data_IF_439011260559
#
_entry.id   IF_439011260559
#
_cell.length_a   1.000
_cell.length_b   1.000
_cell.length_c   1.000
_cell.angle_alpha   90.00
_cell.angle_beta   90.00
_cell.angle_gamma   90.00
#
_symmetry.space_group_name_H-M   'P 1'
#
loop_
_entity.id
_entity.type
_entity.pdbx_description
1 polymer ?
#
# COMPACT_ATOMS: atom_id res chain seq x y z
N UNK A 1 7.49 -6.51 9.79
CA UNK A 1 5.61 -6.00 9.37
C UNK A 1 4.46 -6.30 10.53
N UNK A 2 4.20 -4.87 10.89
CA UNK A 2 3.01 -5.31 12.30
C UNK A 2 1.50 -5.79 11.60
N UNK A 3 1.69 -6.54 12.66
CA UNK A 3 -0.10 -7.55 12.71
C UNK A 3 -1.04 -6.42 12.77
N UNK A 4 -1.88 -6.44 11.13
CA UNK A 4 -3.12 -5.51 10.70
C UNK A 4 -4.33 -6.83 10.74
N UNK A 5 -5.57 -6.64 11.50
CA UNK A 5 -6.47 -6.95 11.06
C UNK A 5 -7.59 -5.96 10.00
N UNK A 6 -8.11 -7.09 9.36
CA UNK A 6 -8.60 -6.23 8.58
C UNK A 6 -10.07 -5.96 8.95
N UNK A 7 -10.69 -6.54 9.87
CA UNK A 7 -12.31 -6.42 10.53
C UNK A 7 -12.01 -4.91 11.23
N UNK A 8 -10.70 -4.81 11.60
CA UNK A 8 -10.50 -3.59 12.93
C UNK A 8 -10.21 -2.41 11.42
N UNK A 9 -9.29 -2.33 10.22
CA UNK A 9 -9.48 -1.79 9.02
C UNK A 9 -10.49 -1.17 8.83
N UNK A 10 -11.51 -2.40 8.41
CA UNK A 10 -13.05 -2.06 7.87
C UNK A 10 -13.65 -1.04 8.88
N UNK A 11 -14.17 -1.20 10.15
CA UNK A 11 -14.26 -0.39 11.28
C UNK A 11 -13.55 0.53 11.53
N UNK A 12 -12.90 0.93 10.72
CA UNK A 12 -12.05 2.33 10.61
C UNK A 12 -12.63 3.07 9.17
N UNK A 13 -12.48 2.28 8.36
CA UNK A 13 -13.20 2.72 6.92
C UNK A 13 -14.32 2.97 7.03
N UNK A 14 -15.09 2.55 8.08
CA UNK A 14 -16.60 2.69 8.13
C UNK A 14 -16.89 4.29 8.69
N UNK A 15 -15.99 4.65 9.55
CA UNK A 15 -16.29 5.44 10.57
C UNK A 15 -15.60 6.62 10.24
N UNK A 16 -14.97 6.45 9.09
CA UNK A 16 -13.95 7.88 8.23
C UNK A 16 -15.50 8.39 7.14
N UNK A 17 -16.35 7.41 6.98
CA UNK A 17 -17.66 8.06 6.19
C UNK A 17 -17.10 8.52 4.89
N UNK A 18 -16.10 7.72 4.43
CA UNK A 18 -15.28 8.34 2.87
C UNK A 18 -16.68 8.26 1.69
N UNK A 19 -16.53 9.32 0.92
CA UNK A 19 -18.06 9.44 0.11
C UNK A 19 -17.47 8.67 -1.52
N UNK A 20 -16.79 7.81 -1.64
CA UNK A 20 -16.15 7.18 -2.92
C UNK A 20 -15.43 5.92 -2.72
N UNK A 21 -15.89 5.08 -3.20
CA UNK A 21 -15.01 3.29 -3.06
C UNK A 21 -13.98 3.78 -3.02
N UNK A 22 -12.89 4.26 -3.95
CA UNK A 22 -11.69 4.99 -4.35
C UNK A 22 -11.14 5.26 -3.11
N UNK A 23 -11.75 6.39 -2.19
CA UNK A 23 -11.31 6.50 -1.17
C UNK A 23 -11.03 5.48 -0.22
N UNK A 24 -11.92 4.67 0.43
CA UNK A 24 -12.16 3.61 0.93
C UNK A 24 -10.56 2.71 0.74
N UNK A 25 -10.45 2.42 -0.63
CA UNK A 25 -9.48 1.47 -1.38
C UNK A 25 -7.84 2.22 -0.99
N UNK A 26 -7.94 3.66 -1.28
CA UNK A 26 -7.16 4.25 -1.00
C UNK A 26 -6.35 3.73 0.25
N UNK A 27 -7.30 3.94 1.37
CA UNK A 27 -7.26 4.54 2.99
C UNK A 27 -6.71 2.94 3.16
N UNK A 28 -7.17 1.77 2.61
CA UNK A 28 -6.37 0.28 3.31
C UNK A 28 -5.24 -0.02 2.38
N UNK A 29 -4.80 0.77 1.36
CA UNK A 29 -3.45 0.68 0.66
C UNK A 29 -2.07 1.65 1.31
N UNK A 30 -3.09 2.73 2.09
CA UNK A 30 -1.98 3.50 2.54
C UNK A 30 -1.90 3.00 4.46
N UNK A 31 -2.83 2.42 4.64
CA UNK A 31 -2.39 2.01 5.91
C UNK A 31 -1.61 0.76 5.90
N UNK A 32 -2.33 -0.07 5.09
CA UNK A 32 -0.66 -1.50 4.95
C UNK A 32 0.38 -1.10 4.45
N UNK A 33 0.34 -0.06 3.70
CA UNK A 33 1.81 0.40 3.43
C UNK A 33 2.35 1.10 4.63
N UNK A 34 1.85 1.80 5.63
CA UNK A 34 2.45 2.31 7.09
C UNK A 34 2.45 1.18 7.76
N UNK A 35 2.40 0.23 7.78
CA UNK A 35 2.64 -0.83 8.57
C UNK A 35 3.66 -1.62 8.13
N UNK A 36 4.25 -1.45 7.22
CA UNK A 36 5.35 -1.89 6.50
C UNK A 36 5.32 -3.06 5.26
N UNK A 37 3.64 -3.40 4.72
CA UNK A 37 3.62 -3.74 3.61
C UNK A 37 4.13 -3.49 1.97
N UNK A 38 5.04 -4.40 1.78
CA UNK A 38 5.41 -3.56 0.42
C UNK A 38 4.41 -3.76 -0.74
N UNK A 39 4.15 -2.97 -1.71
CA UNK A 39 3.14 -2.81 -2.39
C UNK A 39 4.43 -2.06 -3.94
N UNK A 40 4.17 -2.89 -4.78
CA UNK A 40 5.05 -2.88 -6.07
C UNK A 40 4.06 -1.76 -6.45
N UNK A 41 4.16 -0.49 -7.27
CA UNK A 41 3.08 0.37 -8.21
C UNK A 41 2.67 -0.64 -9.46
N UNK A 42 4.07 -1.51 -10.12
CA UNK A 42 3.60 -1.93 -11.11
C UNK A 42 2.86 -3.46 -10.79
N UNK A 43 2.22 -4.02 -9.88
CA UNK A 43 1.38 -5.27 -9.15
C UNK A 43 0.36 -4.85 -10.11
N UNK A 44 0.44 -6.02 -11.39
CA UNK A 44 -0.77 -6.05 -12.35
C UNK A 44 -2.18 -6.67 -11.36
N UNK A 45 -1.97 -7.02 -10.38
CA UNK A 45 -3.28 -7.34 -9.54
C UNK A 45 -3.91 -6.71 -8.67
N UNK A 46 -3.33 -5.59 -8.70
CA UNK A 46 -3.30 -4.08 -7.67
C UNK A 46 -3.93 -3.12 -8.74
N UNK A 47 -3.17 -2.87 -9.68
CA UNK A 47 -3.83 -1.97 -10.48
C UNK A 47 -5.33 -2.08 -11.30
N UNK A 48 -5.55 -4.34 -11.28
CA UNK A 48 -6.92 -4.16 -12.01
C UNK A 48 -7.79 -3.91 -10.13
N UNK A 49 -7.83 -4.09 -9.64
CA UNK A 49 -8.37 -3.48 -8.25
C UNK A 49 -8.41 -2.49 -8.28
N UNK A 50 -7.58 -1.75 -8.26
CA UNK A 50 -7.84 -0.02 -8.91
C UNK A 50 -9.35 0.44 -10.12
N UNK A 51 -8.57 -0.30 -11.01
CA UNK A 51 -9.78 -0.26 -12.06
C UNK A 51 -11.35 -1.07 -11.76
N UNK A 52 -11.29 -2.31 -11.07
CA UNK A 52 -12.74 -2.60 -10.93
C UNK A 52 -13.41 -1.69 -9.89
N UNK A 53 -12.17 -0.62 -9.05
CA UNK A 53 -13.00 -0.49 -7.75
C UNK A 53 -13.44 1.26 -8.58
N UNK A 54 -12.90 1.65 -9.52
CA UNK A 54 -13.45 2.73 -10.35
C UNK A 54 -14.87 2.63 -11.37
N UNK A 55 -14.72 1.09 -11.39
CA UNK A 55 -15.82 0.78 -12.07
C UNK A 55 -17.22 0.71 -11.18
N UNK A 56 -17.10 0.36 -9.79
CA UNK A 56 -18.21 -0.12 -9.18
C UNK A 56 -18.65 1.59 -8.70
N UNK A 57 -17.56 2.59 -8.59
CA UNK A 57 -17.78 3.85 -8.22
C UNK A 57 -18.57 4.45 -9.06
N UNK A 58 -18.33 4.61 -10.62
CA UNK A 58 -18.69 5.24 -11.71
C UNK A 58 -20.44 4.35 -12.25
N UNK A 59 -20.63 3.19 -11.85
CA UNK A 59 -21.71 2.44 -11.82
C UNK A 59 -22.69 2.98 -10.71
N UNK A 60 -22.70 3.48 -9.67
CA UNK A 60 -23.31 3.51 -9.12
C UNK A 60 -23.81 4.84 -8.86
N UNK A 61 -22.22 5.86 -9.43
CA UNK A 61 -23.05 7.18 -9.81
C UNK A 61 -23.99 6.82 -10.93
N UNK A 62 -23.99 6.73 -12.04
CA UNK A 62 -24.93 6.12 -13.33
C UNK A 62 -26.50 5.63 -12.56
N UNK A 63 -26.45 4.86 -11.79
CA UNK A 63 -27.82 4.63 -11.56
C UNK A 63 -28.25 5.58 -11.13
N UNK A 64 -27.63 6.49 -10.02
CA UNK A 64 -27.97 7.04 -8.59
C UNK A 64 -28.55 6.78 -8.07
N UNK A 65 -27.69 5.92 -7.41
CA UNK A 65 -27.78 4.96 -6.15
C UNK A 65 -27.45 6.07 -4.48
N UNK A 66 -27.46 5.39 -3.69
CA UNK A 66 -27.24 6.77 -2.37
C UNK A 66 -26.00 6.56 -2.29
N UNK A 67 -25.42 7.71 -1.23
CA UNK A 67 -24.63 7.76 -0.55
C UNK A 67 -23.57 6.82 -0.70
N UNK A 68 -22.58 6.50 -1.05
CA UNK A 68 -21.39 5.20 -0.69
C UNK A 68 -21.44 4.79 0.82
N UNK A 69 -22.06 3.42 0.96
CA UNK A 69 -21.56 2.74 2.51
C UNK A 69 -20.82 1.74 2.22
N UNK A 70 -19.84 2.00 2.91
CA UNK A 70 -17.90 1.11 3.05
C UNK A 70 -18.31 -0.61 3.01
N UNK A 71 -19.60 -1.29 3.48
CA UNK A 71 -20.09 -2.58 3.81
C UNK A 71 -19.86 -2.73 2.43
N UNK A 72 -20.75 -2.07 1.06
CA UNK A 72 -20.70 -1.97 -0.36
C UNK A 72 -19.67 -2.99 -0.82
N UNK A 73 -18.35 -2.57 -0.42
CA UNK A 73 -17.29 -3.34 -1.09
C UNK A 73 -16.34 -3.59 -0.42
N UNK A 74 -16.81 -4.20 1.01
CA UNK A 74 -16.31 -5.50 1.98
C UNK A 74 -15.48 -6.52 1.42
N UNK A 75 -16.06 -7.18 -0.01
CA UNK A 75 -15.99 -8.36 -0.14
C UNK A 75 -14.17 -7.86 -1.08
N UNK A 76 -14.23 -6.83 -1.95
CA UNK A 76 -13.48 -5.98 -2.80
C UNK A 76 -11.99 -6.22 -1.98
N UNK A 77 -12.65 -5.20 -0.97
CA UNK A 77 -11.33 -4.98 0.09
C UNK A 77 -10.81 -5.92 0.60
N UNK A 78 -11.48 -6.83 1.06
CA UNK A 78 -10.71 -8.23 1.53
C UNK A 78 -9.93 -8.95 0.82
N UNK A 79 -10.62 -9.10 -0.62
CA UNK A 79 -9.49 -9.57 -1.58
C UNK A 79 -8.01 -9.13 -1.80
N UNK A 80 -8.40 -7.82 -1.53
CA UNK A 80 -6.68 -6.63 -2.02
C UNK A 80 -6.22 -6.95 -0.78
N UNK A 81 -6.95 -6.29 0.17
CA UNK A 81 -6.03 -7.11 1.93
C UNK A 81 -5.24 -8.32 1.80
N UNK A 82 -5.95 -9.36 1.28
CA UNK A 82 -5.34 -10.96 1.43
C UNK A 82 -4.23 -10.63 0.13
N UNK A 83 -4.76 -10.49 -0.69
CA UNK A 83 -3.41 -10.28 -1.87
C UNK A 83 -2.22 -9.70 -1.48
N UNK A 84 -2.20 -8.37 -0.90
CA UNK A 84 -0.96 -7.71 -0.41
C UNK A 84 -0.48 -8.61 0.75
N UNK A 85 -0.93 -9.21 1.81
CA UNK A 85 -0.57 -9.97 2.85
C UNK A 85 0.13 -11.01 2.11
N UNK A 86 -0.34 -12.04 1.51
CA UNK A 86 0.42 -13.05 0.84
C UNK A 86 1.63 -12.51 0.09
N UNK A 87 1.67 -11.39 -0.95
CA UNK A 87 2.35 -11.23 -1.39
C UNK A 87 3.86 -10.69 -0.90
N UNK A 88 3.42 -10.45 0.25
CA UNK A 88 4.72 -10.14 1.98
C UNK A 88 5.24 -10.96 2.63
N UNK A 89 4.45 -12.19 2.41
CA UNK A 89 4.76 -13.27 2.65
C UNK A 89 6.00 -13.94 2.47
N UNK A 90 5.68 -14.48 0.85
CA UNK A 90 6.24 -14.76 -0.31
C UNK A 90 7.58 -14.21 -0.36
N UNK A 91 7.59 -12.87 -0.69
CA UNK A 91 8.69 -11.93 -0.95
C UNK A 91 9.55 -12.23 0.28
N UNK A 92 11.11 -12.65 -0.08
CA UNK A 92 12.26 -12.66 0.91
C UNK A 92 12.58 -11.27 1.47
N UNK A 93 12.24 -10.98 2.95
CA UNK A 93 12.79 -9.82 3.18
C UNK A 93 14.20 -9.90 2.61
N UNK A 94 14.16 -8.89 1.76
CA UNK A 94 15.75 -7.77 1.81
C UNK A 94 16.29 -7.37 2.90
N UNK A 95 16.34 -8.08 4.14
CA UNK A 95 17.15 -7.17 5.09
C UNK A 95 19.03 -6.73 4.39
N UNK A 96 18.35 -5.16 3.70
CA UNK A 96 20.08 -5.21 3.26
C UNK A 96 20.10 -4.44 4.62
N UNK A 97 21.19 -5.78 4.98
CA UNK A 97 22.51 -5.26 5.92
C UNK A 97 23.28 -4.94 5.64
N UNK A 98 23.17 -3.11 5.17
CA UNK A 98 24.58 -2.36 4.80
C UNK A 98 25.47 -2.39 5.75
N UNK A 99 26.48 -3.65 5.69
CA UNK A 99 27.78 -3.25 6.23
C UNK A 99 28.16 -2.17 6.24
N UNK A 100 28.08 -1.25 7.14
CA UNK A 100 28.97 -0.17 6.87
C UNK A 100 30.23 -0.11 6.80
N UNK A 101 30.87 -1.35 6.40
CA UNK A 101 32.50 -1.27 6.08
C UNK A 101 32.92 -0.94 4.87
N UNK A 102 31.66 -0.52 4.01
CA UNK A 102 32.28 0.23 2.48
C UNK A 102 32.26 1.39 2.45
N UNK A 103 31.90 2.13 3.35
CA UNK A 103 32.18 3.49 3.75
C UNK A 103 33.48 4.33 3.84
N UNK A 104 34.68 2.92 2.87
CA UNK A 104 35.96 3.95 4.04
C UNK A 104 37.27 3.96 3.31
N UNK A 105 37.03 3.89 1.65
CA UNK A 105 38.13 3.99 0.83
C UNK A 105 38.11 5.19 -0.67
N UNK A 106 36.84 5.97 -0.32
CA UNK A 106 37.13 6.83 -1.81
C UNK A 106 37.30 8.61 -0.77
N UNK A 107 37.27 8.63 0.45
CA UNK A 107 37.79 9.80 0.69
C UNK A 107 38.96 10.25 0.79
N UNK A 108 40.24 8.68 1.33
CA UNK A 108 41.34 9.42 1.52
C UNK A 108 42.12 9.77 0.79
N UNK A 109 41.99 9.62 -0.39
CA UNK A 109 42.82 10.14 -1.95
C UNK A 109 42.16 11.06 -2.38
N UNK A 110 41.73 12.22 -1.73
CA UNK A 110 41.25 13.39 -1.88
C UNK A 110 42.01 15.15 -1.36
N UNK A 111 42.33 14.08 0.13
CA UNK A 111 42.84 14.93 1.22
C UNK A 111 44.60 15.31 1.01
N UNK A 112 45.65 14.85 0.03
CA UNK A 112 46.91 14.74 -0.41
C UNK A 112 46.84 15.73 -1.62
N UNK A 113 46.23 16.44 -2.41
CA UNK A 113 46.25 16.99 -3.52
C UNK A 113 46.10 18.59 -3.80
N UNK A 114 46.08 19.61 -2.65
CA UNK A 114 46.38 20.59 -2.22
C UNK A 114 47.02 21.27 -0.89
N UNK A 115 48.47 20.90 -0.77
CA UNK A 115 49.70 21.87 -0.16
C UNK A 115 50.02 22.65 -0.76
N UNK A 116 49.81 23.96 -1.04
CA UNK A 116 50.36 25.04 -0.89
C UNK A 116 49.99 25.91 -0.22
#
# INVERSE_FOLDING_TARGET
>A
MNNISFKNTLKEIVAKKYEYETEAMHYLIRKMKSLGYNMNAKDPVIAAFILDMKNIELNRIRTSDKRFRAHQIKNELGLLYNHIKILNKTLPTRTIEIDEEYINDTERKRSTRYGI
#
